data_IF_485046527857
#
_entry.id   IF_485046527857
#
_cell.length_a   1.000
_cell.length_b   1.000
_cell.length_c   1.000
_cell.angle_alpha   90.00
_cell.angle_beta   90.00
_cell.angle_gamma   90.00
#
_symmetry.space_group_name_H-M   'P 1'
#
loop_
_entity.id
_entity.type
_entity.pdbx_description
1 polymer ?
#
# COMPACT_ATOMS: atom_id res chain seq x y z
N UNK A 1 -16.29 -21.00 -0.23
CA UNK A 1 -17.29 -20.45 0.21
C UNK A 1 -17.66 -19.30 -0.52
N UNK A 2 -18.78 -19.14 -0.74
CA UNK A 2 -19.56 -18.00 -1.63
C UNK A 2 -19.88 -17.03 -0.69
N UNK A 3 -19.32 -16.13 -0.84
CA UNK A 3 -19.60 -14.57 -0.05
C UNK A 3 -20.56 -13.73 -0.52
N UNK A 4 -21.84 -13.90 0.32
CA UNK A 4 -22.74 -12.97 -0.52
C UNK A 4 -22.50 -11.28 -0.70
N UNK A 5 -22.64 -10.39 -1.67
CA UNK A 5 -22.16 -9.19 -1.77
C UNK A 5 -23.03 -8.07 -1.12
N UNK A 6 -24.26 -8.80 -0.57
CA UNK A 6 -25.29 -8.09 0.23
C UNK A 6 -24.60 -7.66 1.90
N UNK A 7 -23.80 -9.32 2.53
CA UNK A 7 -23.05 -8.72 3.76
C UNK A 7 -22.23 -7.83 3.64
N UNK A 8 -22.14 -7.11 2.88
CA UNK A 8 -21.08 -5.96 2.74
C UNK A 8 -21.50 -4.80 2.02
N UNK A 9 -23.11 -4.57 2.35
CA UNK A 9 -22.94 -3.01 1.67
C UNK A 9 -23.34 -2.93 0.10
N UNK A 10 -23.14 -3.91 -0.62
CA UNK A 10 -22.96 -3.89 -1.88
C UNK A 10 -21.05 -3.58 -2.57
N UNK A 11 -20.01 -3.29 -0.98
CA UNK A 11 -18.76 -3.72 -1.63
C UNK A 11 -18.21 -4.81 -0.85
N UNK A 12 -17.67 -5.72 -2.01
CA UNK A 12 -17.06 -6.86 -2.06
C UNK A 12 -15.74 -6.30 -1.15
N UNK A 13 -15.35 -7.89 -0.18
CA UNK A 13 -13.90 -7.63 0.47
C UNK A 13 -12.87 -7.20 -0.49
N UNK A 14 -13.29 -7.87 -1.35
CA UNK A 14 -11.88 -7.67 -2.20
C UNK A 14 -11.66 -6.08 -3.37
N UNK A 15 -12.75 -5.44 -2.94
CA UNK A 15 -12.86 -4.39 -3.19
C UNK A 15 -12.44 -2.83 -2.37
N UNK A 16 -12.21 -4.21 -1.23
CA UNK A 16 -11.71 -3.28 0.24
C UNK A 16 -10.32 -4.01 -0.06
N UNK A 17 -9.78 -4.64 -0.19
CA UNK A 17 -8.53 -5.24 -0.41
C UNK A 17 -7.70 -4.89 -1.60
N UNK A 18 -8.52 -4.23 -2.48
CA UNK A 18 -7.69 -3.55 -3.77
C UNK A 18 -7.68 -2.18 -3.24
N UNK A 19 -8.44 -1.32 -2.45
CA UNK A 19 -8.13 -0.09 -2.41
C UNK A 19 -6.79 0.12 -1.26
N UNK A 20 -7.23 -0.72 -0.21
CA UNK A 20 -6.19 -0.74 0.63
C UNK A 20 -4.65 -1.04 0.09
N UNK A 21 -4.40 -2.09 -1.11
CA UNK A 21 -3.45 -1.98 -2.07
C UNK A 21 -3.22 -0.69 -2.95
N UNK A 22 -4.10 -0.58 -3.32
CA UNK A 22 -3.75 0.61 -4.43
C UNK A 22 -3.18 2.08 -3.25
N UNK A 23 -3.76 2.14 -1.94
CA UNK A 23 -2.75 3.08 -0.95
C UNK A 23 -1.50 2.31 -0.51
N UNK A 24 -1.71 1.16 -0.66
CA UNK A 24 0.13 0.72 0.05
C UNK A 24 0.96 1.54 -1.33
N UNK A 25 0.11 0.86 -2.95
CA UNK A 25 1.50 0.88 -3.84
C UNK A 25 1.54 2.64 -4.01
N UNK A 26 0.95 3.79 -3.88
CA UNK A 26 1.07 4.62 -4.02
C UNK A 26 2.27 5.10 -2.93
N UNK A 27 1.98 4.70 -2.12
CA UNK A 27 2.71 4.74 -0.77
C UNK A 27 4.39 4.77 -1.16
N UNK A 28 4.39 2.88 -1.55
CA UNK A 28 5.74 2.48 -2.03
C UNK A 28 6.32 2.83 -3.13
N UNK A 29 6.00 3.47 -4.06
CA UNK A 29 5.97 4.42 -5.09
C UNK A 29 6.39 5.82 -4.95
N UNK A 30 5.82 6.59 -3.67
CA UNK A 30 6.33 7.44 -3.60
C UNK A 30 7.95 7.56 -2.88
N UNK A 31 8.04 6.94 -2.28
CA UNK A 31 9.23 6.54 -1.34
C UNK A 31 10.24 6.13 -2.37
N UNK A 32 9.50 4.90 -3.29
CA UNK A 32 10.66 4.99 -4.44
C UNK A 32 11.37 5.67 -5.30
N UNK A 33 10.37 6.46 -5.31
CA UNK A 33 10.86 7.64 -6.58
C UNK A 33 11.45 9.03 -5.70
N UNK A 34 11.40 8.99 -4.29
CA UNK A 34 12.12 9.66 -4.18
C UNK A 34 13.68 9.19 -3.51
N UNK A 35 13.75 7.92 -3.40
CA UNK A 35 15.08 7.71 -3.35
C UNK A 35 15.92 7.31 -4.38
N UNK A 36 14.96 7.37 -5.63
CA UNK A 36 15.75 6.96 -7.05
C UNK A 36 16.24 8.62 -7.56
N UNK A 37 15.09 9.32 -7.05
CA UNK A 37 15.51 10.92 -7.76
C UNK A 37 16.63 11.46 -6.94
N UNK A 38 16.90 11.34 -5.15
CA UNK A 38 18.15 11.59 -4.71
C UNK A 38 18.94 10.90 -5.39
N UNK A 39 19.08 9.97 -5.49
CA UNK A 39 20.64 8.97 -6.12
C UNK A 39 20.88 9.22 -7.48
N UNK A 40 19.66 9.85 -8.12
CA UNK A 40 20.15 10.21 -10.19
C UNK A 40 20.59 11.94 -10.20
N UNK A 41 19.56 12.68 -9.28
CA UNK A 41 19.16 13.89 -9.48
C UNK A 41 20.20 14.95 -8.33
N UNK A 42 20.65 14.49 -7.19
CA UNK A 42 20.80 15.05 -6.33
C UNK A 42 19.34 15.33 -4.98
N UNK A 43 20.26 15.87 -4.17
CA UNK A 43 19.36 16.47 -2.92
C UNK A 43 18.77 17.70 -3.12
N UNK A 44 19.65 18.66 -4.16
CA UNK A 44 18.96 19.82 -4.60
C UNK A 44 18.10 19.77 -5.99
N UNK A 45 17.93 18.73 -6.49
CA UNK A 45 16.68 18.85 -7.27
C UNK A 45 15.27 19.64 -7.29
N UNK A 46 14.73 19.79 -7.64
CA UNK A 46 13.68 20.61 -7.86
C UNK A 46 12.84 19.35 -7.59
N UNK A 47 12.33 18.34 -8.67
CA UNK A 47 12.09 17.05 -8.30
C UNK A 47 11.95 16.46 -6.67
N UNK A 48 13.12 16.20 -6.31
CA UNK A 48 13.30 15.70 -5.06
C UNK A 48 12.61 16.52 -4.04
N UNK A 49 13.29 18.08 -3.92
CA UNK A 49 12.37 18.53 -2.83
C UNK A 49 11.57 18.55 -3.05
N UNK A 50 10.56 19.02 -4.05
CA UNK A 50 9.46 19.01 -4.21
C UNK A 50 8.26 17.78 -3.72
N UNK A 51 9.27 16.89 -4.04
CA UNK A 51 8.57 15.20 -3.69
C UNK A 51 8.07 15.30 -1.95
N UNK A 52 9.63 15.40 -2.11
CA UNK A 52 10.02 15.24 0.00
C UNK A 52 9.35 16.20 0.89
N UNK A 53 9.02 17.18 0.45
CA UNK A 53 8.26 18.73 0.99
C UNK A 53 6.93 18.12 1.03
N UNK A 54 6.48 17.68 -0.07
CA UNK A 54 4.64 16.99 -0.51
C UNK A 54 4.67 16.11 0.11
N UNK A 55 5.61 14.90 0.33
CA UNK A 55 5.22 13.49 1.38
C UNK A 55 5.32 14.19 2.83
N UNK A 56 6.01 14.83 2.96
CA UNK A 56 6.47 15.12 4.28
C UNK A 56 5.24 15.94 4.78
N UNK A 57 4.32 16.78 4.59
CA UNK A 57 3.36 17.75 4.84
C UNK A 57 1.92 17.00 4.51
N UNK A 58 1.92 16.64 3.79
CA UNK A 58 0.64 15.40 3.16
C UNK A 58 0.36 13.97 2.89
N UNK A 59 0.36 13.04 4.23
CA UNK A 59 0.14 12.00 4.66
C UNK A 59 -0.17 11.44 3.49
N UNK A 60 -0.49 10.08 2.79
CA UNK A 60 -1.45 9.36 2.42
C UNK A 60 -2.54 8.87 3.28
N UNK A 61 -3.76 9.80 2.61
CA UNK A 61 -4.83 9.13 2.93
C UNK A 61 -5.46 7.66 3.10
N UNK A 62 -7.06 7.51 2.82
CA UNK A 62 -7.91 6.80 2.37
C UNK A 62 -8.17 6.66 0.86
N UNK A 63 -6.97 7.61 0.33
CA UNK A 63 -7.29 7.74 -1.17
C UNK A 63 -6.04 8.26 -2.04
N UNK A 64 -5.29 7.29 -2.85
CA UNK A 64 -3.94 7.50 -3.13
C UNK A 64 -4.06 7.98 -4.26
N UNK A 65 -5.34 7.87 -5.36
CA UNK A 65 -5.56 8.72 -6.27
C UNK A 65 -5.89 10.23 -5.83
N UNK A 66 -6.59 10.47 -4.42
CA UNK A 66 -6.43 11.95 -4.57
C UNK A 66 -5.27 12.68 -3.83
N UNK A 67 -4.49 11.77 -3.34
CA UNK A 67 -3.52 12.51 -2.64
C UNK A 67 -2.59 12.92 -3.90
N UNK A 68 -2.72 11.67 -4.91
CA UNK A 68 -1.49 12.29 -6.58
C UNK A 68 -2.12 13.12 -7.20
N UNK A 69 -3.51 13.31 -7.06
CA UNK A 69 -4.18 14.38 -8.12
C UNK A 69 -3.64 16.20 -7.05
N UNK A 70 -3.83 15.61 -6.14
CA UNK A 70 -3.21 16.86 -5.19
C UNK A 70 -1.61 17.26 -5.30
N UNK A 71 -0.67 16.35 -5.53
CA UNK A 71 0.90 16.60 -6.22
C UNK A 71 0.57 17.47 -7.62
N UNK A 72 0.20 16.42 -8.63
CA UNK A 72 -0.18 16.82 -9.82
C UNK A 72 -0.55 17.90 -10.08
N UNK A 73 -1.58 18.75 -9.15
CA UNK A 73 -2.34 19.93 -9.24
C UNK A 73 -1.66 21.52 -9.11
N UNK A 74 0.07 20.83 -8.76
CA UNK A 74 0.44 22.43 -8.14
C UNK A 74 1.56 22.87 -9.68
N UNK A 75 1.75 23.94 -9.29
CA UNK A 75 2.35 24.57 -10.38
C UNK A 75 3.36 24.88 -10.78
N UNK A 76 4.48 23.72 -9.75
CA UNK A 76 5.77 23.94 -10.12
C UNK A 76 6.16 22.79 -10.65
N UNK A 77 7.30 22.97 -11.60
CA UNK A 77 7.99 21.77 -12.62
C UNK A 77 8.44 20.83 -12.01
N UNK A 78 8.75 20.56 -10.32
CA UNK A 78 9.70 19.62 -10.06
C UNK A 78 8.18 18.73 -9.58
N UNK A 79 7.08 19.23 -8.65
CA UNK A 79 6.02 18.46 -8.36
C UNK A 79 5.38 18.15 -9.47
N UNK A 80 4.75 17.90 -10.75
CA UNK A 80 4.39 17.51 -11.85
C UNK A 80 5.65 16.20 -11.92
N UNK A 81 6.94 16.68 -12.63
CA UNK A 81 7.79 15.83 -12.72
C UNK A 81 7.64 14.37 -11.61
N UNK A 82 7.43 14.49 -9.92
CA UNK A 82 7.46 13.67 -9.59
C UNK A 82 6.35 12.80 -9.95
N UNK A 83 4.97 13.55 -9.39
CA UNK A 83 3.67 13.25 -10.04
C UNK A 83 3.69 11.76 -11.00
N UNK A 84 4.48 12.14 -12.59
CA UNK A 84 4.56 11.45 -13.61
C UNK A 84 5.00 10.34 -12.94
N UNK A 85 6.27 10.13 -11.93
CA UNK A 85 7.47 9.46 -11.84
C UNK A 85 6.94 8.51 -10.76
N UNK A 86 5.83 9.13 -9.92
CA UNK A 86 4.82 8.04 -8.79
C UNK A 86 3.88 7.64 -9.61
N UNK A 87 3.18 7.61 -10.84
CA UNK A 87 2.20 7.29 -11.39
C UNK A 87 3.01 6.04 -12.37
N UNK A 88 4.43 6.27 -13.12
CA UNK A 88 4.81 5.26 -13.76
C UNK A 88 5.36 4.02 -12.34
N UNK A 89 6.28 4.30 -11.41
CA UNK A 89 6.23 3.10 -10.38
C UNK A 89 5.50 2.73 -10.04
N UNK A 90 4.24 3.33 -9.43
CA UNK A 90 3.28 2.71 -8.64
C UNK A 90 2.48 1.78 -9.73
N UNK A 91 2.54 1.81 -11.11
CA UNK A 91 2.26 1.14 -12.59
C UNK A 91 2.93 -0.52 -12.18
N UNK A 92 4.50 -0.06 -12.14
CA UNK A 92 5.41 -1.00 -12.25
C UNK A 92 5.84 -1.82 -11.38
N UNK A 93 5.41 -1.36 -10.03
CA UNK A 93 5.26 -2.00 -8.61
C UNK A 93 3.86 -2.65 -9.00
N UNK A 94 3.13 -2.39 -9.46
CA UNK A 94 1.71 -3.37 -9.15
C UNK A 94 1.97 -4.83 -10.38
N UNK A 95 2.73 -4.13 -11.77
CA UNK A 95 2.62 -5.27 -12.63
C UNK A 95 3.80 -6.24 -12.53
N UNK A 96 4.90 -5.75 -12.12
CA UNK A 96 5.95 -6.26 -12.22
C UNK A 96 6.92 -6.87 -10.96
N UNK A 97 6.56 -6.18 -9.83
CA UNK A 97 7.40 -5.80 -8.48
C UNK A 97 6.45 -6.68 -7.92
N UNK A 98 5.04 -6.25 -7.25
CA UNK A 98 4.72 -6.89 -6.25
C UNK A 98 4.30 -8.17 -6.23
N UNK A 99 4.51 -9.28 -5.83
CA UNK A 99 4.20 -10.86 -5.90
C UNK A 99 2.65 -10.70 -4.81
N UNK A 100 1.53 -10.99 -5.70
CA UNK A 100 0.58 -11.41 -5.74
C UNK A 100 0.19 -12.84 -5.00
N UNK A 101 1.01 -13.86 -5.12
CA UNK A 101 1.29 -14.86 -5.35
C UNK A 101 1.75 -15.02 -4.14
N UNK A 102 3.08 -14.77 -3.39
CA UNK A 102 3.72 -14.59 -2.34
C UNK A 102 2.81 -14.06 -1.08
N UNK A 103 1.65 -12.88 -1.78
CA UNK A 103 0.80 -12.37 -0.26
C UNK A 103 -0.33 -13.87 -0.30
N UNK A 104 -1.03 -14.28 -1.66
CA UNK A 104 -2.08 -15.28 -1.09
C UNK A 104 -1.17 -16.65 0.08
N UNK A 105 0.51 -16.98 -0.34
CA UNK A 105 0.85 -18.08 0.29
C UNK A 105 1.30 -17.22 1.68
N UNK A 106 1.33 -16.68 2.05
CA UNK A 106 2.09 -15.72 3.56
C UNK A 106 0.41 -15.37 4.06
N UNK A 107 -0.71 -14.98 3.07
CA UNK A 107 -1.90 -15.28 4.35
C UNK A 107 -2.41 -16.07 4.41
N UNK A 108 -2.48 -17.49 3.41
CA UNK A 108 -3.13 -19.03 4.01
C UNK A 108 -2.21 -19.34 4.76
N UNK A 109 -0.88 -18.98 5.02
CA UNK A 109 0.04 -19.92 6.16
C UNK A 109 -0.79 -19.30 7.43
N UNK A 110 -0.15 -18.05 7.33
CA UNK A 110 -0.40 -17.26 8.85
C UNK A 110 -2.13 -17.20 9.20
N UNK A 111 -2.90 -17.63 8.63
CA UNK A 111 -4.42 -17.78 8.96
C UNK A 111 -4.16 -19.41 9.54
N UNK A 112 -4.03 -20.25 9.14
CA UNK A 112 -3.69 -21.78 9.39
C UNK A 112 -2.82 -21.58 10.19
N UNK A 113 -1.70 -21.22 10.71
CA UNK A 113 -0.79 -20.83 12.09
C UNK A 113 -0.96 -20.32 13.19
N UNK A 114 -2.01 -19.37 13.18
CA UNK A 114 -2.82 -18.75 14.04
C UNK A 114 -3.96 -19.31 14.95
N UNK A 115 -4.78 -20.31 13.73
CA UNK A 115 -5.83 -21.40 14.14
C UNK A 115 -5.57 -22.07 15.04
N UNK A 116 -4.62 -22.89 14.62
CA UNK A 116 -3.80 -23.60 15.35
C UNK A 116 -3.23 -23.37 16.36
N UNK A 117 -2.25 -22.19 16.99
CA UNK A 117 -2.29 -21.27 18.09
C UNK A 117 -3.67 -21.11 18.83
N UNK A 118 -4.66 -20.41 18.25
CA UNK A 118 -6.07 -20.20 19.10
C UNK A 118 -6.03 -21.48 19.52
N UNK A 119 -6.72 -22.39 18.61
CA UNK A 119 -7.25 -23.83 19.50
C UNK A 119 -6.09 -24.49 20.22
N UNK A 120 -4.91 -24.44 20.13
CA UNK A 120 -3.75 -24.88 21.43
C UNK A 120 -4.52 -24.18 23.00
N UNK A 121 -4.53 -22.60 22.31
CA UNK A 121 -4.78 -21.94 23.79
C UNK A 121 -5.82 -22.05 23.92
N UNK A 122 -7.18 -22.95 23.57
CA UNK A 122 -8.63 -22.70 23.81
C UNK A 122 -8.24 -23.86 25.02
N UNK A 123 -7.92 -25.05 24.10
CA UNK A 123 -7.65 -26.63 24.81
C UNK A 123 -6.96 -26.47 26.15
N UNK A 124 -5.71 -25.70 26.50
CA UNK A 124 -4.85 -24.77 27.92
C UNK A 124 -5.82 -24.80 28.43
N UNK A 125 -6.67 -23.41 28.19
CA UNK A 125 -7.69 -23.11 29.32
C UNK A 125 -8.32 -24.16 29.35
N UNK A 126 -9.05 -24.84 28.85
CA UNK A 126 -10.16 -25.65 28.86
C UNK A 126 -10.02 -26.93 30.09
N UNK A 127 -8.59 -27.55 30.39
CA UNK A 127 -7.88 -28.27 31.18
C UNK A 127 -8.11 -28.30 32.55
N UNK A 128 -8.45 -29.20 33.54
CA UNK A 128 -8.20 -28.95 35.06
C UNK A 128 -7.32 -28.47 35.57
N UNK A 129 -6.76 -26.99 36.30
CA UNK A 129 -5.30 -27.39 36.61
C UNK A 129 -4.70 -28.25 37.53
N UNK A 130 -3.98 -29.13 37.06
CA UNK A 130 -3.66 -30.19 38.02
C UNK A 130 -2.66 -29.70 39.11
#
# INVERSE_FOLDING_TARGET
MHVPSDAFQGRSPEIAARDALGRLFTAVAARATLAETLEREGAESETYLALKAYVDAHPIGRDGNDWLRGLMARDDAGSRAAGLRVLEARETYANEVFSFEEVREMVEKAVTEENDKLMADYVKRMLPKM
#
